data_IF_520266230175
#
_entry.id   IF_520266230175
#
_cell.length_a   1.000
_cell.length_b   1.000
_cell.length_c   1.000
_cell.angle_alpha   90.00
_cell.angle_beta   90.00
_cell.angle_gamma   90.00
#
_symmetry.space_group_name_H-M   'P 1'
#
loop_
_entity.id
_entity.type
_entity.pdbx_description
1 polymer ?
#
# COMPACT_ATOMS: atom_id res chain seq x y z
N UNK A 1 10.27 17.89 -8.78
CA UNK A 1 9.41 18.09 -7.57
C UNK A 1 8.33 17.28 -7.82
N UNK A 2 7.57 17.16 -8.88
CA UNK A 2 6.50 16.61 -9.12
C UNK A 2 6.38 15.38 -9.21
N UNK A 3 7.23 14.31 -9.61
CA UNK A 3 7.04 12.91 -8.92
C UNK A 3 7.61 12.33 -7.89
N UNK A 4 8.61 13.29 -7.50
CA UNK A 4 9.17 12.97 -5.98
C UNK A 4 8.29 12.68 -4.57
N UNK A 5 7.11 13.41 -4.70
CA UNK A 5 6.07 12.50 -4.14
C UNK A 5 5.50 11.15 -3.93
N UNK A 6 5.31 11.01 -5.17
CA UNK A 6 4.65 9.24 -5.61
C UNK A 6 5.66 8.58 -5.46
N UNK A 7 6.93 8.67 -6.00
CA UNK A 7 7.98 7.50 -5.66
C UNK A 7 8.56 7.78 -4.16
N UNK A 8 8.40 8.39 -3.11
CA UNK A 8 8.45 8.18 -1.61
C UNK A 8 7.78 7.70 -1.24
N UNK A 9 6.29 7.80 -1.62
CA UNK A 9 4.99 6.90 -1.52
C UNK A 9 5.16 5.58 -1.24
N UNK A 10 5.01 4.93 -2.89
CA UNK A 10 5.76 4.05 -3.42
C UNK A 10 7.08 3.24 -2.55
N UNK A 11 8.28 3.51 -2.12
CA UNK A 11 8.98 3.48 -1.22
C UNK A 11 8.80 3.30 -0.37
N UNK A 12 8.25 4.31 0.63
CA UNK A 12 7.44 3.99 2.09
C UNK A 12 6.62 2.54 2.24
N UNK A 13 5.81 2.48 0.70
CA UNK A 13 5.14 1.25 1.09
C UNK A 13 5.71 0.11 1.16
N UNK A 14 6.37 0.01 0.14
CA UNK A 14 7.55 -1.07 -0.10
C UNK A 14 8.05 -1.41 0.78
N UNK A 15 8.61 -0.54 1.26
CA UNK A 15 9.55 -0.53 2.98
C UNK A 15 8.58 -1.48 4.06
N UNK A 16 7.46 -0.54 4.23
CA UNK A 16 6.97 -1.00 5.17
C UNK A 16 6.35 -2.52 4.93
N UNK A 17 5.83 -2.91 4.18
CA UNK A 17 5.19 -4.27 3.08
C UNK A 17 6.87 -5.29 3.32
N UNK A 18 7.83 -5.00 3.67
CA UNK A 18 9.19 -5.39 3.58
C UNK A 18 9.09 -5.52 4.60
N UNK A 19 8.95 -4.59 5.75
CA UNK A 19 9.11 -5.20 7.14
C UNK A 19 8.72 -5.94 7.97
N UNK A 20 7.08 -5.74 7.94
CA UNK A 20 5.92 -7.21 7.80
C UNK A 20 6.06 -8.39 7.76
N UNK A 21 6.79 -8.14 6.23
CA UNK A 21 6.82 -10.24 5.56
C UNK A 21 8.42 -9.92 6.61
N UNK A 22 8.93 -9.47 6.99
CA UNK A 22 10.41 -9.67 7.46
C UNK A 22 10.54 -10.31 9.45
N UNK A 23 9.40 -9.59 9.66
CA UNK A 23 9.71 -9.15 11.44
C UNK A 23 8.12 -9.59 11.65
N UNK A 24 7.14 -9.64 10.96
CA UNK A 24 5.82 -10.56 11.57
C UNK A 24 6.11 -12.26 11.43
N UNK A 25 6.41 -12.94 12.24
CA UNK A 25 6.52 -14.33 12.40
C UNK A 25 5.18 -14.88 12.58
N UNK A 26 4.21 -13.63 13.15
CA UNK A 26 2.72 -14.78 13.82
C UNK A 26 1.80 -14.90 12.23
N UNK A 27 2.06 -13.29 11.07
CA UNK A 27 2.22 -13.48 9.23
C UNK A 27 2.03 -14.65 8.63
N UNK A 28 3.27 -15.29 8.95
CA UNK A 28 3.96 -16.54 8.17
C UNK A 28 3.13 -17.80 9.18
N UNK A 29 3.18 -18.11 10.44
CA UNK A 29 2.42 -19.31 10.96
C UNK A 29 1.26 -19.37 11.22
N UNK A 30 0.15 -18.50 11.14
CA UNK A 30 -1.05 -18.07 11.26
C UNK A 30 -1.67 -17.98 9.40
N UNK A 31 -1.03 -17.23 8.66
CA UNK A 31 -1.57 -16.59 7.67
C UNK A 31 -0.65 -16.79 6.20
N UNK A 32 -0.09 -17.39 6.17
CA UNK A 32 0.56 -17.44 4.86
C UNK A 32 0.15 -17.28 3.83
N UNK A 33 -0.99 -17.51 3.59
CA UNK A 33 -1.56 -16.86 2.12
C UNK A 33 -1.42 -15.49 2.06
N UNK A 34 -1.82 -14.91 2.97
CA UNK A 34 -1.90 -13.36 3.15
C UNK A 34 -0.44 -12.63 3.25
N UNK A 35 0.62 -13.63 3.62
CA UNK A 35 2.37 -13.35 4.00
C UNK A 35 2.45 -13.10 1.95
N UNK A 36 2.23 -14.32 1.35
CA UNK A 36 2.08 -14.07 0.12
C UNK A 36 1.73 -13.40 -0.85
N UNK A 37 0.48 -13.32 -0.58
CA UNK A 37 -0.05 -11.57 -1.14
C UNK A 37 0.21 -10.61 -0.96
N UNK A 38 0.87 -10.11 0.15
CA UNK A 38 1.37 -8.97 0.42
C UNK A 38 2.85 -8.74 -0.14
N UNK A 39 3.70 -10.32 -0.14
CA UNK A 39 4.81 -10.17 -1.30
C UNK A 39 4.39 -9.88 -2.50
N UNK A 40 3.49 -10.39 -2.97
CA UNK A 40 2.71 -10.19 -4.70
C UNK A 40 2.38 -8.60 -4.79
N UNK A 41 2.06 -7.91 -3.61
CA UNK A 41 1.13 -6.50 -3.78
C UNK A 41 2.86 -5.48 -3.63
N UNK A 42 4.10 -6.18 -2.93
CA UNK A 42 4.76 -5.38 -2.60
C UNK A 42 5.80 -5.36 -4.15
N UNK A 43 5.66 -6.45 -4.80
CA UNK A 43 6.67 -6.38 -5.69
C UNK A 43 5.46 -6.27 -7.01
N UNK A 44 4.23 -6.14 -7.15
CA UNK A 44 3.83 -4.69 -8.08
C UNK A 44 4.02 -3.12 -7.50
N UNK A 45 4.19 -3.09 -6.30
CA UNK A 45 4.96 -2.19 -5.80
C UNK A 45 5.93 -1.66 -6.64
N UNK A 46 6.68 -2.77 -6.67
CA UNK A 46 8.45 -2.55 -6.88
C UNK A 46 8.40 -1.61 -8.55
N UNK A 47 7.45 -2.33 -9.32
CA UNK A 47 6.84 -2.01 -10.62
C UNK A 47 6.54 -1.10 -11.04
N UNK A 48 5.91 -0.61 -10.16
CA UNK A 48 4.78 0.87 -10.35
C UNK A 48 6.03 1.91 -10.44
N UNK A 49 6.59 1.99 -8.86
CA UNK A 49 7.79 2.76 -9.01
C UNK A 49 8.70 2.88 -10.07
N UNK A 50 9.16 1.75 -10.43
CA UNK A 50 9.95 1.41 -11.58
C UNK A 50 9.51 2.40 -12.80
N UNK A 51 8.44 1.73 -13.18
CA UNK A 51 7.41 2.81 -14.13
C UNK A 51 7.33 4.00 -14.12
N UNK A 52 7.06 4.81 -12.99
CA UNK A 52 7.17 5.94 -12.73
C UNK A 52 8.53 6.78 -12.52
N UNK A 53 9.52 5.99 -11.78
CA UNK A 53 10.70 6.22 -12.69
C UNK A 53 11.64 6.72 -13.61
N UNK A 54 11.16 5.86 -14.96
CA UNK A 54 11.07 5.68 -16.11
C UNK A 54 9.73 6.96 -17.07
N UNK A 55 9.13 7.83 -15.58
CA UNK A 55 8.18 8.76 -16.84
C UNK A 55 7.06 8.68 -17.11
N UNK A 56 6.84 7.18 -16.88
CA UNK A 56 5.50 6.67 -17.70
C UNK A 56 4.19 7.20 -17.42
N UNK A 57 3.74 8.48 -17.49
CA UNK A 57 2.74 9.16 -17.27
C UNK A 57 0.82 8.66 -17.17
N UNK A 58 0.92 7.67 -17.84
CA UNK A 58 -0.28 6.65 -17.81
C UNK A 58 -0.13 5.93 -16.08
N UNK A 59 1.56 5.38 -15.60
CA UNK A 59 1.80 4.85 -14.33
C UNK A 59 1.40 5.75 -13.09
N UNK A 60 1.43 7.09 -13.24
CA UNK A 60 1.20 7.80 -12.55
C UNK A 60 -0.29 8.25 -12.05
N UNK A 61 -1.42 8.18 -13.92
CA UNK A 61 -2.60 8.20 -13.39
C UNK A 61 -3.26 7.08 -12.50
N UNK A 62 -2.44 5.94 -13.07
CA UNK A 62 -2.72 4.41 -12.51
C UNK A 62 -2.33 4.52 -10.37
N UNK A 63 -1.21 5.33 -10.51
CA UNK A 63 -1.23 5.11 -8.79
C UNK A 63 -1.70 5.41 -8.20
N UNK A 64 -2.89 6.37 -8.51
CA UNK A 64 -3.64 7.07 -7.56
C UNK A 64 -4.89 5.88 -7.23
N UNK A 65 -5.83 5.28 -7.93
CA UNK A 65 -6.30 4.35 -8.03
C UNK A 65 -5.71 3.00 -7.20
N UNK A 66 -4.67 2.43 -7.59
CA UNK A 66 -4.05 1.73 -6.89
C UNK A 66 -3.23 1.91 -5.52
N UNK A 67 -3.44 2.55 -5.51
CA UNK A 67 -3.46 3.37 -3.20
C UNK A 67 -4.45 2.85 -2.94
N UNK A 68 -5.45 3.89 -3.35
CA UNK A 68 -6.98 3.89 -3.05
C UNK A 68 -7.34 2.23 -2.76
N UNK A 69 -7.18 1.37 -3.55
CA UNK A 69 -7.68 -0.19 -3.89
C UNK A 69 -6.63 -0.80 -2.85
N UNK A 70 -5.63 -0.89 -2.49
CA UNK A 70 -4.65 -1.34 -2.01
C UNK A 70 -5.20 -1.06 -0.14
N UNK A 71 -5.51 0.63 -0.12
CA UNK A 71 -6.08 1.12 1.03
C UNK A 71 -7.32 -0.16 1.81
N UNK A 72 -8.67 -0.20 0.78
CA UNK A 72 -9.40 -1.00 0.63
C UNK A 72 -8.94 -2.32 1.12
N UNK A 73 -8.49 -3.01 0.30
CA UNK A 73 -7.73 -4.47 0.41
C UNK A 73 -7.15 -4.42 2.09
N UNK A 74 -6.28 -3.46 2.15
CA UNK A 74 -5.79 -3.92 4.15
C UNK A 74 -7.11 -3.66 4.77
N UNK A 75 -7.79 -2.59 4.77
CA UNK A 75 -8.89 -2.19 5.79
C UNK A 75 -10.24 -3.70 5.51
N UNK A 76 -10.32 -4.34 4.36
CA UNK A 76 -10.81 -5.29 4.14
C UNK A 76 -9.95 -7.07 4.78
N UNK A 77 -8.87 -6.68 5.30
CA UNK A 77 -8.00 -7.81 5.85
C UNK A 77 -9.01 -8.30 7.00
N UNK A 78 -9.34 -7.04 7.54
CA UNK A 78 -10.18 -7.04 9.18
C UNK A 78 -11.19 -8.07 8.57
N UNK A 79 -11.90 -8.33 7.76
CA UNK A 79 -13.20 -9.19 7.73
C UNK A 79 -12.69 -10.70 7.21
N UNK A 80 -11.53 -10.97 7.42
CA UNK A 80 -10.80 -12.51 7.52
C UNK A 80 -10.79 -13.02 8.99
N UNK A 81 -11.32 -11.77 10.32
CA UNK A 81 -10.51 -12.49 11.26
C UNK A 81 -11.75 -13.87 12.04
N UNK A 82 -13.15 -14.05 11.27
CA UNK A 82 -13.55 -15.03 11.53
C UNK A 82 -12.83 -16.56 11.10
N UNK A 83 -11.70 -16.51 9.92
CA UNK A 83 -10.89 -17.24 9.93
C UNK A 83 -9.53 -17.86 10.80
N UNK A 84 -9.17 -17.26 11.73
CA UNK A 84 -9.11 -17.22 13.18
C UNK A 84 -9.42 -17.11 14.35
N UNK A 85 -10.12 -17.24 13.62
CA UNK A 85 -11.69 -18.11 15.09
C UNK A 85 -11.28 -16.16 16.11
N UNK A 86 -10.99 -15.10 15.86
CA UNK A 86 -11.18 -13.93 16.24
C UNK A 86 -12.62 -13.12 16.13
N UNK A 87 -12.25 -12.18 16.77
CA UNK A 87 -13.98 -11.28 16.25
C UNK A 87 -12.85 -9.89 15.62
N UNK A 88 -13.78 -9.51 15.01
CA UNK A 88 -13.70 -8.32 14.00
C UNK A 88 -12.43 -7.55 14.46
N UNK A 89 -13.20 -6.67 15.84
CA UNK A 89 -12.11 -6.30 16.75
C UNK A 89 -10.84 -6.80 17.65
N UNK A 90 -10.88 -7.49 17.74
CA UNK A 90 -9.76 -8.34 18.01
C UNK A 90 -8.64 -8.27 17.44
N UNK A 91 -8.85 -8.78 16.21
CA UNK A 91 -8.36 -8.63 14.69
C UNK A 91 -7.52 -7.56 14.37
N UNK A 92 -8.83 -6.57 14.17
CA UNK A 92 -8.02 -4.69 13.99
C UNK A 92 -7.38 -4.67 14.85
N UNK A 93 -7.57 -4.89 16.36
CA UNK A 93 -6.85 -4.06 17.55
C UNK A 93 -5.03 -4.84 17.35
N UNK A 94 -5.13 -6.31 16.77
CA UNK A 94 -3.85 -6.75 16.37
C UNK A 94 -3.30 -6.29 15.33
N UNK A 95 -4.16 -6.00 14.28
CA UNK A 95 -3.27 -4.97 13.22
C UNK A 95 -3.10 -3.92 13.31
N UNK A 96 -3.54 -3.01 13.64
CA UNK A 96 -3.32 -1.71 14.36
C UNK A 96 -2.24 -1.57 15.18
N UNK A 97 -2.23 -2.95 16.06
CA UNK A 97 -0.95 -2.27 16.78
C UNK A 97 0.25 -2.78 15.86
N UNK A 98 0.43 -3.39 14.80
CA UNK A 98 1.80 -3.30 14.14
C UNK A 98 2.16 -2.45 13.45
N UNK A 99 3.22 -0.92 13.73
CA UNK A 99 3.64 -0.04 13.40
C UNK A 99 3.89 -0.26 11.89
N UNK A 100 4.47 -1.42 11.17
CA UNK A 100 4.46 -1.32 9.90
C UNK A 100 3.06 -1.63 9.02
N UNK A 101 1.95 -2.20 9.65
CA UNK A 101 0.62 -2.37 9.16
C UNK A 101 0.30 -1.09 9.06
N UNK A 102 0.57 0.29 10.21
CA UNK A 102 -0.10 1.46 10.22
C UNK A 102 0.39 2.46 9.31
N UNK A 103 1.86 1.92 9.18
CA UNK A 103 2.77 2.37 7.88
C UNK A 103 2.32 2.36 6.47
N UNK A 104 2.06 0.73 6.20
CA UNK A 104 1.64 0.76 5.14
C UNK A 104 -0.02 1.16 4.43
N UNK A 105 -0.68 1.44 5.47
CA UNK A 105 -1.91 2.16 5.50
C UNK A 105 -1.89 2.99 5.19
N UNK A 106 -0.88 4.14 5.59
CA UNK A 106 -0.42 5.74 5.77
C UNK A 106 0.07 5.72 4.48
N UNK A 107 1.39 5.19 3.90
CA UNK A 107 1.40 5.08 2.42
C UNK A 107 0.89 5.14 1.07
N UNK A 108 -0.36 4.13 1.95
CA UNK A 108 -1.51 4.38 0.27
C UNK A 108 -1.95 5.59 0.41
N UNK A 109 -2.86 6.16 1.55
CA UNK A 109 -2.84 7.46 1.42
C UNK A 109 -1.95 8.08 0.70
N UNK A 110 -1.06 8.39 1.36
CA UNK A 110 0.05 9.34 0.59
C UNK A 110 -0.03 8.84 -1.18
N UNK A 111 0.41 7.92 -1.93
CA UNK A 111 0.11 7.44 -2.85
C UNK A 111 -0.84 8.11 -3.89
N UNK A 112 -2.41 7.87 -3.29
CA UNK A 112 -3.47 8.30 -3.61
C UNK A 112 -3.20 9.23 -3.52
N UNK A 113 -3.34 10.20 -2.34
CA UNK A 113 -2.81 12.02 -2.49
C UNK A 113 -1.72 12.38 -3.37
N UNK A 114 -1.00 11.74 -3.50
CA UNK A 114 0.08 12.56 -4.32
C UNK A 114 0.16 11.77 -6.02
N UNK A 115 -0.62 11.22 -6.24
CA UNK A 115 -1.53 10.68 -7.33
C UNK A 115 -2.23 11.90 -8.34
N UNK A 116 -3.35 11.86 -6.96
CA UNK A 116 -4.29 13.02 -7.41
C UNK A 116 -3.70 14.80 -7.42
N UNK A 117 -2.74 14.83 -6.76
CA UNK A 117 -2.40 16.19 -6.73
C UNK A 117 -1.07 16.65 -7.86
N UNK A 118 -0.68 15.00 -8.76
CA UNK A 118 -0.08 15.32 -10.00
C UNK A 118 -1.29 15.73 -11.04
N UNK A 119 -2.16 14.84 -11.20
CA UNK A 119 -3.38 15.18 -11.97
C UNK A 119 -3.92 16.67 -11.84
N UNK A 120 -3.99 17.33 -11.10
CA UNK A 120 -4.52 18.62 -10.70
C UNK A 120 -3.68 19.72 -11.12
N UNK A 121 -2.42 19.20 -11.60
CA UNK A 121 -1.65 20.15 -11.57
C UNK A 121 -0.63 19.56 -13.40
N UNK A 122 -1.32 18.54 -13.68
CA UNK A 122 -1.15 18.76 -15.67
C UNK A 122 -2.69 19.35 -16.08
N UNK A 123 -3.98 19.52 -15.28
CA UNK A 123 -5.12 19.93 -15.43
C UNK A 123 -4.98 21.46 -15.79
N UNK A 124 -4.17 21.87 -15.47
CA UNK A 124 -3.95 23.62 -14.61
C UNK A 124 -2.83 23.84 -15.56
N UNK A 125 -1.94 23.33 -16.34
CA UNK A 125 -1.24 23.52 -17.32
C UNK A 125 -1.63 23.14 -18.59
N UNK A 126 -2.88 22.73 -18.82
CA UNK A 126 -3.53 22.84 -20.06
C UNK A 126 -4.60 23.76 -20.45
N UNK A 127 -4.80 24.58 -19.37
CA UNK A 127 -5.48 26.04 -19.39
C UNK A 127 -5.17 27.07 -19.23
#
# INVERSE_FOLDING_TARGET
MRFLLVNLSLGLSIFFAASLLLTDAELWAVAPDHAYALLVLMLLDCIMLLLVLRRKGFAIRFTQYWGAFKALLFLADILTAPQYGLTYLEFATYLFSLWAYNGLLLSQILITASGLNYMRSVKKAEV
#
